data_IF_458699547329
#
_entry.id   IF_458699547329
#
_cell.length_a   1.000
_cell.length_b   1.000
_cell.length_c   1.000
_cell.angle_alpha   90.00
_cell.angle_beta   90.00
_cell.angle_gamma   90.00
#
_symmetry.space_group_name_H-M   'P 1'
#
loop_
_entity.id
_entity.type
_entity.pdbx_description
1 polymer ?
#
# COMPACT_ATOMS: atom_id res chain seq x y z
N UNK A 1 4.32 -4.65 3.26
CA UNK A 1 4.15 -3.55 3.84
C UNK A 1 2.87 -3.24 4.25
N UNK A 2 1.59 -3.21 3.02
CA UNK A 2 0.22 -2.16 3.56
C UNK A 2 -0.53 -3.52 4.13
N UNK A 3 -0.36 -4.72 3.73
CA UNK A 3 -1.36 -6.07 4.27
C UNK A 3 -0.80 -5.88 5.85
N UNK A 4 0.69 -5.91 6.40
CA UNK A 4 1.13 -5.75 7.46
C UNK A 4 0.40 -4.68 8.26
N UNK A 5 0.40 -3.57 8.07
CA UNK A 5 -0.34 -2.23 7.94
C UNK A 5 -1.63 -2.40 8.81
N UNK A 6 -2.47 -2.85 7.70
CA UNK A 6 -3.90 -3.10 7.47
C UNK A 6 -3.85 -4.34 8.89
N UNK A 7 -2.88 -5.45 9.03
CA UNK A 7 -3.42 -6.60 10.15
C UNK A 7 -2.63 -5.93 11.60
N UNK A 8 -2.08 -4.48 11.62
CA UNK A 8 -1.41 -4.21 13.04
C UNK A 8 -2.90 -3.11 13.60
N UNK A 9 -3.44 -2.38 12.36
CA UNK A 9 -4.40 -1.62 12.98
C UNK A 9 -5.90 -2.26 13.31
N UNK A 10 -5.93 -3.12 12.56
CA UNK A 10 -7.41 -4.40 12.62
C UNK A 10 -6.99 -4.68 14.19
N UNK A 11 -5.74 -5.67 14.63
CA UNK A 11 -6.15 -6.07 15.41
C UNK A 11 -5.66 -5.44 16.83
N UNK A 12 -5.29 -3.69 16.56
CA UNK A 12 -5.43 -3.05 17.43
C UNK A 12 -6.65 -2.51 18.49
N UNK A 13 -7.80 -2.00 16.69
CA UNK A 13 -9.31 -1.67 16.88
C UNK A 13 -9.87 -3.39 17.53
N UNK A 14 -9.91 -4.50 17.45
CA UNK A 14 -10.62 -5.08 17.95
C UNK A 14 -9.72 -5.95 19.31
N UNK A 15 -8.57 -5.58 19.95
CA UNK A 15 -8.40 -5.25 21.04
C UNK A 15 -8.38 -6.62 21.67
N UNK A 16 -9.25 -6.91 23.15
CA UNK A 16 -9.65 -7.57 23.74
C UNK A 16 -10.93 -8.15 23.37
N UNK A 17 -11.62 -7.85 22.14
CA UNK A 17 -12.94 -8.48 22.05
C UNK A 17 -12.69 -9.69 21.84
N UNK A 18 -11.95 -10.51 21.95
CA UNK A 18 -12.30 -12.19 21.10
C UNK A 18 -12.15 -12.50 19.85
N UNK A 19 -11.67 -11.52 19.18
CA UNK A 19 -12.15 -11.11 17.64
C UNK A 19 -10.51 -11.83 16.94
N UNK A 20 -10.46 -13.43 16.38
CA UNK A 20 -9.20 -13.65 16.29
C UNK A 20 -8.53 -13.73 14.93
N UNK A 21 -7.58 -12.88 14.63
CA UNK A 21 -7.00 -11.68 13.38
C UNK A 21 -5.70 -12.54 12.70
N UNK A 22 -5.27 -12.95 12.01
CA UNK A 22 -3.84 -13.64 11.28
C UNK A 22 -3.70 -12.85 10.21
N UNK A 23 -2.79 -12.84 9.65
CA UNK A 23 -1.87 -12.51 8.88
C UNK A 23 -1.49 -13.68 7.94
N UNK A 24 -1.83 -13.46 6.30
CA UNK A 24 -1.12 -14.70 5.50
C UNK A 24 -0.24 -14.20 4.15
N UNK A 25 0.48 -14.17 4.18
CA UNK A 25 1.42 -12.87 3.05
C UNK A 25 2.13 -14.29 2.64
N UNK A 26 3.03 -14.27 1.25
CA UNK A 26 3.98 -15.10 0.67
C UNK A 26 5.18 -15.25 2.02
N UNK A 27 5.17 -14.35 2.55
CA UNK A 27 6.56 -14.75 3.80
C UNK A 27 6.46 -16.05 4.98
N UNK A 28 4.86 -15.86 5.16
CA UNK A 28 4.26 -17.05 6.28
C UNK A 28 4.66 -18.33 5.95
N UNK A 29 5.66 -18.76 7.05
CA UNK A 29 6.18 -20.06 7.30
C UNK A 29 5.34 -21.44 6.91
N UNK A 30 5.30 -22.14 6.56
CA UNK A 30 4.49 -23.34 5.92
C UNK A 30 3.63 -23.74 6.92
N UNK A 31 4.85 -24.08 8.82
CA UNK A 31 3.73 -24.47 9.57
C UNK A 31 2.54 -23.63 10.08
N UNK A 32 3.27 -22.74 9.88
CA UNK A 32 1.97 -21.41 10.23
C UNK A 32 0.86 -20.84 9.43
N UNK A 33 0.88 -21.54 8.19
CA UNK A 33 0.10 -21.63 6.79
C UNK A 33 -0.69 -22.48 6.97
N UNK A 34 -0.25 -23.80 7.28
CA UNK A 34 -1.07 -25.02 7.71
C UNK A 34 -2.17 -24.29 8.88
N UNK A 35 -1.81 -23.97 10.15
CA UNK A 35 -2.61 -23.50 11.50
C UNK A 35 -3.40 -22.48 11.08
N UNK A 36 -3.23 -21.75 10.24
CA UNK A 36 -4.30 -20.81 9.91
C UNK A 36 -5.19 -21.29 8.46
N UNK A 37 -4.91 -21.72 7.76
CA UNK A 37 -5.71 -22.89 7.14
C UNK A 37 -7.03 -23.78 7.95
N UNK A 38 -6.34 -24.75 8.66
CA UNK A 38 -7.06 -25.25 9.74
C UNK A 38 -7.92 -24.34 10.34
N UNK A 39 -7.59 -23.15 10.73
CA UNK A 39 -8.57 -22.10 11.62
C UNK A 39 -9.50 -21.59 10.68
N UNK A 40 -9.24 -21.47 9.93
CA UNK A 40 -10.30 -21.19 8.57
C UNK A 40 -11.21 -22.24 7.92
N UNK A 41 -10.97 -23.60 7.88
CA UNK A 41 -12.25 -24.23 7.70
C UNK A 41 -12.92 -24.90 8.64
N UNK A 42 -12.01 -24.67 10.24
CA UNK A 42 -12.98 -24.99 11.61
C UNK A 42 -13.93 -23.56 11.92
N UNK A 43 -13.54 -22.85 11.47
CA UNK A 43 -14.41 -21.17 11.38
C UNK A 43 -13.63 -20.48 12.65
N UNK A 44 -12.91 -20.91 13.53
CA UNK A 44 -11.70 -20.04 14.63
C UNK A 44 -11.33 -19.11 14.52
N UNK A 45 -11.31 -18.79 13.03
CA UNK A 45 -9.90 -17.59 13.15
C UNK A 45 -11.38 -16.09 12.44
N UNK A 46 -11.61 -15.48 12.81
CA UNK A 46 -12.78 -14.53 12.62
C UNK A 46 -12.50 -13.82 11.25
N UNK A 47 -10.98 -13.38 11.51
CA UNK A 47 -10.49 -12.08 10.44
C UNK A 47 -9.21 -12.58 9.71
N UNK A 48 -9.08 -12.84 8.84
CA UNK A 48 -7.89 -13.27 7.50
C UNK A 48 -7.36 -11.58 7.19
N UNK A 49 -6.45 -11.16 7.08
CA UNK A 49 -5.71 -10.18 6.32
C UNK A 49 -4.32 -10.64 5.77
N UNK A 50 -4.40 -10.44 4.54
CA UNK A 50 -3.29 -11.09 3.35
C UNK A 50 -3.46 -10.01 2.20
N UNK A 51 -2.04 -10.70 1.19
CA UNK A 51 -2.20 -10.26 -0.19
C UNK A 51 -2.80 -11.66 -1.11
N UNK A 52 -2.13 -11.57 -1.98
CA UNK A 52 -3.18 -12.23 -3.63
C UNK A 52 -3.15 -13.74 -3.00
N UNK A 53 -2.40 -14.47 -2.01
CA UNK A 53 -2.23 -15.72 -1.69
C UNK A 53 -3.59 -16.18 -0.66
N UNK A 54 -4.56 -14.92 -0.34
CA UNK A 54 -6.03 -15.24 -0.14
C UNK A 54 -7.01 -15.54 -0.94
N UNK A 55 -6.38 -15.96 -2.21
CA UNK A 55 -7.57 -16.18 -3.50
C UNK A 55 -6.89 -18.07 -3.74
N UNK A 56 -5.65 -18.53 -3.48
CA UNK A 56 -5.35 -19.50 -3.87
C UNK A 56 -6.18 -20.71 -3.64
N UNK A 57 -6.39 -21.55 -4.41
CA UNK A 57 -7.49 -22.08 -4.62
C UNK A 57 -7.66 -23.32 -2.51
N UNK A 58 -5.67 -23.18 -2.48
CA UNK A 58 -5.91 -23.85 -1.16
C UNK A 58 -6.29 -23.45 0.01
N UNK A 59 -6.76 -22.07 -0.16
CA UNK A 59 -7.61 -21.74 1.06
C UNK A 59 -9.01 -21.47 1.22
N UNK A 60 -9.51 -22.62 1.80
CA UNK A 60 -10.87 -22.83 2.30
C UNK A 60 -11.30 -21.85 3.19
N UNK A 61 -12.41 -21.21 2.96
CA UNK A 61 -13.43 -20.76 4.09
C UNK A 61 -14.36 -21.27 4.73
N UNK A 62 -14.45 -21.65 6.15
CA UNK A 62 -16.05 -22.13 6.44
C UNK A 62 -17.08 -21.79 6.15
N UNK A 63 -17.10 -20.53 5.87
CA UNK A 63 -18.08 -19.15 5.76
C UNK A 63 -17.66 -17.93 5.71
N UNK A 64 -17.09 -17.08 4.67
CA UNK A 64 -16.99 -15.68 4.02
C UNK A 64 -17.89 -15.26 4.10
N UNK A 65 -18.47 -13.84 4.91
CA UNK A 65 -19.19 -13.03 5.18
C UNK A 65 -19.08 -11.84 4.35
N UNK A 66 -17.97 -11.39 4.27
CA UNK A 66 -17.24 -10.28 4.09
C UNK A 66 -15.84 -9.98 3.30
N UNK A 67 -15.91 -9.77 1.93
CA UNK A 67 -14.37 -9.62 1.72
C UNK A 67 -14.18 -8.16 1.27
N UNK A 68 -12.87 -7.65 2.09
CA UNK A 68 -12.73 -6.14 1.69
C UNK A 68 -11.28 -6.23 1.05
N UNK A 69 -11.54 -5.29 -0.39
CA UNK A 69 -10.18 -5.55 -0.99
C UNK A 69 -9.89 -3.98 -1.34
N UNK A 70 -8.47 -3.24 -1.24
CA UNK A 70 -8.04 -2.50 -0.72
C UNK A 70 -7.03 -2.14 -2.01
N UNK A 71 -6.98 -1.13 -2.77
CA UNK A 71 -6.30 -0.96 -3.84
C UNK A 71 -6.83 -2.03 -5.01
N UNK A 72 -7.75 -1.56 -5.60
CA UNK A 72 -8.38 -2.50 -6.18
C UNK A 72 -7.84 -2.99 -7.53
N UNK A 73 -6.98 -1.65 -8.72
CA UNK A 73 -6.02 -1.50 -9.94
C UNK A 73 -5.61 -3.10 -10.14
N UNK A 74 -5.17 -3.71 -8.98
CA UNK A 74 -4.54 -5.32 -8.60
C UNK A 74 -5.35 -6.46 -8.63
N UNK A 75 -6.86 -6.24 -8.71
CA UNK A 75 -7.78 -6.92 -8.35
C UNK A 75 -8.69 -6.99 -9.73
N UNK A 76 -8.44 -7.95 -10.58
CA UNK A 76 -9.34 -8.25 -11.50
C UNK A 76 -10.70 -8.46 -11.43
N UNK A 77 -11.55 -9.00 -11.92
CA UNK A 77 -13.18 -9.54 -12.48
C UNK A 77 -12.80 -10.98 -11.94
N UNK A 78 -11.49 -12.07 -12.88
CA UNK A 78 -11.29 -13.02 -12.45
C UNK A 78 -11.41 -13.20 -11.18
N UNK A 79 -10.25 -12.86 -10.68
CA UNK A 79 -9.73 -12.82 -8.70
C UNK A 79 -11.16 -12.59 -7.62
N UNK A 80 -12.27 -11.64 -8.14
CA UNK A 80 -13.08 -11.53 -7.43
C UNK A 80 -14.56 -12.93 -7.66
N UNK A 81 -14.40 -13.14 -9.22
CA UNK A 81 -14.92 -14.68 -9.11
C UNK A 81 -14.30 -15.87 -8.58
N UNK A 82 -13.14 -15.68 -8.25
CA UNK A 82 -13.26 -16.98 -7.50
C UNK A 82 -13.31 -16.62 -5.96
N UNK A 83 -13.51 -15.68 -5.19
CA UNK A 83 -13.98 -15.15 -3.45
C UNK A 83 -15.53 -15.88 -4.04
N UNK A 84 -16.17 -15.18 -4.69
CA UNK A 84 -17.41 -15.89 -4.68
C UNK A 84 -17.56 -16.96 -4.69
N UNK A 85 -17.17 -17.89 -5.31
CA UNK A 85 -16.69 -19.70 -5.59
C UNK A 85 -16.29 -20.03 -4.22
N UNK A 86 -15.84 -19.66 -3.21
CA UNK A 86 -15.36 -20.38 -2.11
C UNK A 86 -16.13 -20.39 -0.93
N UNK A 87 -17.53 -20.16 -1.74
CA UNK A 87 -18.61 -20.18 -0.63
C UNK A 87 -20.17 -21.00 -1.21
N UNK A 88 -21.08 -21.54 -0.46
CA UNK A 88 -21.90 -21.78 -0.88
C UNK A 88 -23.35 -20.49 -1.13
N UNK A 89 -22.63 -19.66 -0.72
CA UNK A 89 -23.21 -17.83 -0.67
C UNK A 89 -22.41 -17.15 -0.33
N UNK A 90 -22.74 -15.92 -1.65
CA UNK A 90 -21.34 -15.19 -2.54
C UNK A 90 -21.85 -14.40 -0.88
N UNK A 91 -19.93 -13.54 -0.81
CA UNK A 91 -19.77 -13.25 0.12
C UNK A 91 -20.21 -11.79 0.24
N UNK A 92 -20.75 -10.79 1.16
CA UNK A 92 -20.46 -9.08 0.46
C UNK A 92 -18.92 -8.64 0.22
N UNK A 93 -19.04 -7.62 -0.87
CA UNK A 93 -17.73 -7.25 -1.14
C UNK A 93 -17.65 -6.53 -1.05
N UNK A 94 -16.60 -5.58 0.04
CA UNK A 94 -16.05 -4.02 -0.27
C UNK A 94 -15.11 -3.68 -1.00
N UNK A 95 -15.32 -3.11 -1.94
CA UNK A 95 -14.30 -2.63 -2.67
C UNK A 95 -14.06 -1.19 -2.22
N UNK A 96 -12.25 -0.93 -2.19
CA UNK A 96 -12.03 0.34 -2.17
C UNK A 96 -10.40 0.51 -2.81
N UNK A 97 -10.72 2.31 -3.29
CA UNK A 97 -9.51 2.58 -4.39
C UNK A 97 -9.15 4.29 -3.83
N UNK A 98 -8.43 4.43 -3.78
CA UNK A 98 -8.46 6.20 -3.64
C UNK A 98 -8.04 6.84 -5.33
N UNK A 99 -8.17 6.33 -6.54
CA UNK A 99 -8.18 6.82 -7.66
C UNK A 99 -9.94 6.69 -7.89
N UNK A 100 -10.18 8.52 -7.83
CA UNK A 100 -11.33 8.21 -8.49
C UNK A 100 -11.55 7.88 -10.30
N UNK A 101 -12.67 6.87 -10.05
CA UNK A 101 -13.15 6.20 -11.31
C UNK A 101 -14.55 7.20 -11.09
N UNK A 102 -14.54 7.72 -12.62
CA UNK A 102 -16.01 8.11 -12.68
C UNK A 102 -17.04 7.50 -13.01
N UNK A 103 -18.28 7.54 -11.98
CA UNK A 103 -19.43 6.81 -11.66
C UNK A 103 -19.98 6.17 -13.08
N UNK A 104 -19.98 6.43 -13.97
CA UNK A 104 -20.95 6.22 -15.71
C UNK A 104 -19.60 4.69 -15.93
N UNK A 105 -18.11 5.41 -15.66
CA UNK A 105 -17.01 3.53 -15.94
C UNK A 105 -17.28 2.81 -14.60
N UNK A 106 -17.16 3.07 -13.85
CA UNK A 106 -17.43 2.00 -12.30
C UNK A 106 -18.70 1.50 -12.73
N UNK A 107 -19.73 1.76 -13.04
CA UNK A 107 -21.17 1.01 -12.98
C UNK A 107 -21.11 0.13 -14.35
N UNK A 108 -20.49 0.37 -15.29
CA UNK A 108 -19.63 -0.22 -16.83
C UNK A 108 -18.51 -1.39 -16.35
N UNK A 109 -17.89 -0.86 -15.45
CA UNK A 109 -17.10 -2.51 -14.95
C UNK A 109 -17.41 -2.87 -13.60
N UNK A 110 -18.28 -2.49 -12.91
CA UNK A 110 -18.76 -3.32 -11.83
C UNK A 110 -19.77 -3.32 -11.21
N UNK A 111 -20.75 -3.21 -13.17
CA UNK A 111 -22.08 -3.78 -13.05
C UNK A 111 -23.11 -3.94 -11.76
N UNK A 112 -23.02 -4.66 -11.02
CA UNK A 112 -23.68 -5.31 -9.68
C UNK A 112 -23.25 -4.53 -8.45
N UNK A 113 -22.42 -3.62 -8.64
CA UNK A 113 -21.95 -2.72 -7.04
C UNK A 113 -22.29 -1.26 -6.84
N UNK A 114 -22.88 -1.06 -5.51
CA UNK A 114 -22.98 0.02 -5.46
C UNK A 114 -21.74 0.87 -5.28
N UNK A 115 -21.78 2.43 -5.78
CA UNK A 115 -20.86 3.28 -5.75
C UNK A 115 -20.81 4.43 -4.56
N UNK A 116 -20.15 4.57 -3.22
CA UNK A 116 -20.23 5.49 -2.66
C UNK A 116 -19.05 6.29 -2.63
N UNK A 117 -18.79 7.76 -2.89
CA UNK A 117 -17.72 8.08 -2.45
C UNK A 117 -17.55 9.27 -1.35
N UNK A 118 -16.42 8.97 -0.75
CA UNK A 118 -16.24 9.77 0.35
C UNK A 118 -15.23 11.16 -0.27
N UNK A 119 -16.17 12.02 -0.64
CA UNK A 119 -15.41 13.47 -1.06
C UNK A 119 -14.63 14.73 0.04
N UNK A 120 -14.91 14.38 1.41
CA UNK A 120 -14.40 15.45 2.30
C UNK A 120 -12.98 14.46 2.93
N UNK A 121 -12.32 15.77 2.74
CA UNK A 121 -11.14 15.45 3.68
C UNK A 121 -11.51 15.07 5.36
N UNK A 122 -10.65 14.40 6.02
CA UNK A 122 -10.48 14.03 7.53
C UNK A 122 -10.09 15.52 8.35
N UNK A 123 -11.09 15.57 9.39
CA UNK A 123 -10.55 16.57 10.01
C UNK A 123 -9.34 17.00 10.40
N UNK A 124 -8.57 18.16 10.19
CA UNK A 124 -7.32 18.25 10.83
C UNK A 124 -6.16 18.22 9.63
N UNK A 125 -6.71 17.56 8.64
CA UNK A 125 -6.31 17.66 7.44
C UNK A 125 -5.86 18.61 6.73
N UNK A 126 -5.06 19.17 6.34
CA UNK A 126 -4.37 20.51 5.92
C UNK A 126 -4.46 20.04 4.41
N UNK A 127 -4.39 20.88 3.27
CA UNK A 127 -4.63 21.35 2.40
C UNK A 127 -2.90 20.66 1.52
N UNK A 128 -2.67 20.18 0.34
CA UNK A 128 -1.67 19.94 0.12
C UNK A 128 -1.42 20.94 -1.24
N UNK A 129 0.06 21.98 -0.91
CA UNK A 129 0.34 22.95 -2.00
C UNK A 129 1.07 22.38 -2.98
N UNK A 130 0.88 21.97 -3.97
CA UNK A 130 1.27 21.49 -5.06
C UNK A 130 2.22 22.99 -5.79
N UNK A 131 3.41 22.49 -6.78
CA UNK A 131 4.21 23.74 -7.10
C UNK A 131 5.01 23.63 -8.34
N UNK A 132 4.67 23.85 -9.12
CA UNK A 132 5.60 23.32 -10.37
C UNK A 132 6.95 24.44 -10.40
N UNK A 133 8.21 23.81 -10.74
CA UNK A 133 9.28 24.94 -10.85
C UNK A 133 10.01 23.83 -12.16
N UNK A 134 10.65 24.63 -13.00
CA UNK A 134 11.91 24.36 -13.58
C UNK A 134 13.40 24.49 -13.20
N UNK A 135 14.19 24.00 -13.92
CA UNK A 135 15.45 23.48 -13.44
C UNK A 135 16.17 25.08 -13.18
N UNK A 136 15.70 26.13 -13.89
CA UNK A 136 16.25 27.07 -13.31
C UNK A 136 16.03 27.61 -11.76
N UNK A 137 14.99 26.94 -11.34
CA UNK A 137 14.15 27.52 -10.05
C UNK A 137 15.09 26.57 -9.25
N UNK A 138 16.27 25.33 -9.50
CA UNK A 138 16.68 24.15 -8.51
C UNK A 138 17.15 24.82 -7.14
N UNK A 139 17.43 26.45 -6.96
CA UNK A 139 18.42 26.87 -5.98
C UNK A 139 17.03 27.12 -4.90
N UNK A 140 16.16 27.65 -5.97
CA UNK A 140 14.73 27.99 -4.78
C UNK A 140 14.09 27.11 -3.99
N UNK A 141 14.32 25.42 -4.60
CA UNK A 141 13.71 24.51 -4.67
C UNK A 141 14.50 24.09 -3.19
N UNK A 142 15.64 24.08 -3.29
CA UNK A 142 16.61 23.59 -2.22
C UNK A 142 16.83 24.53 -1.28
N UNK A 143 16.36 25.81 -1.01
CA UNK A 143 16.24 26.78 -0.35
C UNK A 143 14.79 26.50 0.38
N UNK A 144 14.14 26.11 -0.62
CA UNK A 144 12.43 25.47 0.42
C UNK A 144 12.93 24.43 1.25
N UNK A 145 13.90 23.30 1.13
CA UNK A 145 13.95 22.37 1.41
C UNK A 145 14.69 22.68 2.62
N UNK A 146 15.60 23.58 3.18
CA UNK A 146 16.14 23.70 3.81
C UNK A 146 15.20 24.64 4.83
N UNK A 147 14.22 25.18 4.63
CA UNK A 147 13.25 26.07 5.55
C UNK A 147 12.31 24.99 5.97
N UNK A 148 12.07 23.95 5.27
CA UNK A 148 11.14 22.73 5.83
C UNK A 148 11.89 21.91 6.64
N UNK A 149 12.95 21.35 6.37
CA UNK A 149 14.07 20.68 7.67
C UNK A 149 13.97 21.54 8.75
N UNK A 150 14.09 22.84 8.76
CA UNK A 150 14.35 23.40 9.57
C UNK A 150 13.01 23.79 10.55
N UNK A 151 11.90 23.43 9.71
CA UNK A 151 10.75 23.26 10.60
C UNK A 151 10.38 21.88 11.58
N UNK A 152 11.42 20.98 11.75
CA UNK A 152 11.29 19.66 11.49
C UNK A 152 10.71 18.85 10.75
N UNK A 153 10.79 18.76 9.58
CA UNK A 153 9.87 18.17 8.50
C UNK A 153 10.80 17.16 7.84
N UNK A 154 10.88 15.93 7.57
CA UNK A 154 10.94 15.05 6.39
C UNK A 154 10.66 15.70 5.16
N UNK A 155 11.82 15.52 4.11
CA UNK A 155 11.91 15.49 2.97
C UNK A 155 12.15 14.45 1.80
N UNK A 156 10.95 14.02 0.60
CA UNK A 156 11.49 13.16 0.01
C UNK A 156 11.39 13.79 -1.60
N UNK A 157 12.65 13.11 -2.17
CA UNK A 157 12.98 13.20 -3.58
C UNK A 157 12.68 12.61 -4.37
N UNK A 158 11.49 12.56 -4.92
CA UNK A 158 11.91 11.34 -6.13
C UNK A 158 11.91 11.06 -7.80
N UNK A 159 12.88 10.42 -8.15
CA UNK A 159 13.23 10.38 -9.54
C UNK A 159 12.74 9.55 -10.04
N UNK A 160 11.73 9.81 -11.44
CA UNK A 160 11.42 9.12 -12.14
C UNK A 160 12.32 7.87 -12.56
N UNK A 161 11.90 6.70 -12.84
CA UNK A 161 12.32 5.85 -13.83
C UNK A 161 12.11 6.18 -15.18
N UNK A 162 12.98 6.29 -16.07
CA UNK A 162 12.68 6.39 -17.46
C UNK A 162 12.69 5.19 -17.54
N UNK A 163 11.86 4.34 -18.80
CA UNK A 163 11.54 3.36 -19.15
C UNK A 163 12.82 2.55 -20.35
N UNK A 164 13.92 3.69 -20.38
CA UNK A 164 14.57 3.29 -21.89
C UNK A 164 16.02 2.45 -21.03
N UNK A 165 16.25 2.44 -20.10
CA UNK A 165 17.57 1.58 -19.40
C UNK A 165 17.83 1.79 -18.15
N UNK A 166 17.47 0.93 -17.64
CA UNK A 166 17.73 0.78 -15.91
C UNK A 166 19.15 0.34 -15.18
N UNK A 167 19.95 0.97 -16.47
CA UNK A 167 21.50 1.28 -16.17
C UNK A 167 21.72 3.00 -16.45
N UNK A 168 21.24 3.49 -17.04
CA UNK A 168 20.88 4.76 -17.25
C UNK A 168 19.71 5.68 -15.76
N UNK A 169 19.04 5.25 -15.54
CA UNK A 169 18.31 5.41 -14.29
C UNK A 169 18.93 5.05 -13.32
N UNK A 170 19.91 4.62 -12.91
CA UNK A 170 20.45 4.21 -11.59
C UNK A 170 21.50 4.58 -11.51
N UNK A 171 22.35 5.32 -12.83
CA UNK A 171 23.16 6.65 -13.22
C UNK A 171 22.47 8.03 -12.26
N UNK A 172 21.59 8.19 -12.94
CA UNK A 172 20.75 9.25 -12.97
C UNK A 172 20.10 9.36 -11.34
N UNK A 173 19.73 8.45 -10.75
CA UNK A 173 19.42 8.72 -9.51
C UNK A 173 20.99 8.75 -8.58
N UNK A 174 22.13 8.21 -8.89
CA UNK A 174 23.54 8.15 -8.51
C UNK A 174 23.71 9.57 -8.49
N UNK A 175 23.99 10.02 -9.71
CA UNK A 175 23.88 11.57 -9.49
C UNK A 175 23.40 12.69 -9.05
N UNK A 176 21.99 12.13 -9.13
CA UNK A 176 21.35 13.09 -8.26
C UNK A 176 21.27 12.92 -6.64
N UNK A 177 21.75 11.86 -5.70
CA UNK A 177 22.27 11.51 -4.56
C UNK A 177 23.19 12.58 -4.10
N UNK A 178 24.23 12.54 -4.81
CA UNK A 178 25.71 13.04 -5.08
C UNK A 178 25.30 14.55 -5.09
N UNK A 179 24.64 15.16 -5.70
CA UNK A 179 24.18 16.49 -6.07
C UNK A 179 23.53 16.89 -4.55
N UNK A 180 22.46 16.29 -3.95
CA UNK A 180 21.44 16.35 -2.65
C UNK A 180 22.43 16.75 -1.77
N UNK A 181 23.25 15.05 -1.94
CA UNK A 181 24.45 14.64 -0.42
C UNK A 181 25.76 16.09 -0.28
N UNK A 182 26.05 16.74 -1.51
CA UNK A 182 26.77 17.42 -1.31
C UNK A 182 25.78 18.91 -1.09
N UNK A 183 25.30 19.24 -1.32
CA UNK A 183 23.94 20.47 -1.01
C UNK A 183 23.24 20.20 0.38
N UNK A 184 23.48 19.41 1.06
CA UNK A 184 22.93 18.66 2.63
C UNK A 184 24.00 17.99 2.90
N UNK A 185 25.17 18.40 3.34
CA UNK A 185 25.85 17.48 4.10
C UNK A 185 25.82 17.00 5.42
N UNK A 186 26.72 15.75 5.69
CA UNK A 186 26.57 15.66 7.27
C UNK A 186 27.61 16.46 8.02
N UNK A 187 27.54 16.81 9.53
CA UNK A 187 26.48 15.98 10.30
C UNK A 187 24.66 16.50 9.98
N UNK A 188 25.28 17.78 9.90
CA UNK A 188 24.00 18.49 10.37
C UNK A 188 22.42 18.21 9.25
N UNK A 189 22.62 17.38 8.17
CA UNK A 189 21.36 16.91 7.39
C UNK A 189 22.02 15.46 6.92
N UNK A 190 20.76 14.68 7.16
CA UNK A 190 20.89 13.22 7.06
C UNK A 190 20.44 12.62 5.67
N UNK A 191 21.42 12.20 4.76
CA UNK A 191 20.09 11.82 3.33
C UNK A 191 20.13 10.50 2.83
N UNK A 192 19.32 9.64 2.88
CA UNK A 192 19.50 8.38 2.38
C UNK A 192 18.87 8.18 1.08
N UNK A 193 19.07 7.13 0.42
CA UNK A 193 18.45 6.44 -0.90
C UNK A 193 18.12 5.22 -0.40
N UNK A 194 16.77 5.22 -0.96
CA UNK A 194 16.21 3.98 -1.15
C UNK A 194 16.01 3.71 -2.72
N UNK A 195 16.06 2.32 -3.72
CA UNK A 195 15.86 2.08 -4.77
C UNK A 195 14.74 0.86 -4.89
N UNK A 196 14.42 0.54 -5.83
CA UNK A 196 13.82 -1.13 -6.25
C UNK A 196 14.81 -2.51 -5.87
N UNK A 197 16.26 -2.09 -6.20
CA UNK A 197 17.21 -2.67 -6.22
C UNK A 197 17.78 -3.12 -4.76
N UNK A 198 17.30 -2.83 -3.53
CA UNK A 198 17.75 -2.54 -2.89
C UNK A 198 17.03 -3.83 -1.71
N UNK A 199 17.55 -4.84 -0.96
CA UNK A 199 17.18 -5.83 -0.46
C UNK A 199 15.98 -5.29 1.11
N UNK A 200 14.97 -5.86 1.21
CA UNK A 200 14.00 -5.69 1.91
C UNK A 200 14.50 -4.66 3.31
N UNK A 201 15.30 -5.65 4.13
CA UNK A 201 16.16 -5.44 5.17
C UNK A 201 16.77 -3.99 5.10
N UNK A 202 18.01 -3.43 4.14
CA UNK A 202 18.48 -2.20 3.57
C UNK A 202 16.58 -1.02 3.37
N UNK A 203 16.10 -1.51 3.04
CA UNK A 203 14.82 -0.57 3.36
C UNK A 203 14.17 -0.21 4.29
N UNK A 204 14.22 -0.59 5.47
CA UNK A 204 13.82 -0.39 6.89
C UNK A 204 14.54 0.40 7.41
N UNK A 205 15.77 1.00 7.46
CA UNK A 205 16.61 1.55 8.03
C UNK A 205 16.76 3.21 8.00
#
# INVERSE_FOLDING_TARGET
ILATQHYNSIKEFVGEMGVEVALLTGSVKTAQRKIIHSKLEDGSLDILIGTHALIEDKVKFKNIGLAVIDEQHRFGVAQRSKLWRKNLQPPHILVMTATPIPRTLAMTFYGDLDVSVIDELPPGRKPIETRHYFDQNRLKVFQFIEDEIAKGRQVYIVYPLIEESEKMDYKDLMDGYESISRRFPVPKYQVSIVHGRMKAADKEY
#
